data_IF_369591056631
#
_entry.id   IF_369591056631
#
_cell.length_a   1.000
_cell.length_b   1.000
_cell.length_c   1.000
_cell.angle_alpha   90.00
_cell.angle_beta   90.00
_cell.angle_gamma   90.00
#
_symmetry.space_group_name_H-M   'P 1'
#
loop_
_entity.id
_entity.type
_entity.pdbx_description
1 polymer ?
#
# COMPACT_ATOMS: atom_id res chain seq x y z
N UNK A 1 24.61 29.79 -13.82
CA UNK A 1 23.27 29.20 -12.91
C UNK A 1 22.81 27.75 -13.32
N UNK A 2 23.20 26.93 -12.77
CA UNK A 2 22.75 25.64 -13.30
C UNK A 2 21.20 25.53 -12.63
N UNK A 3 20.31 25.43 -13.63
CA UNK A 3 18.66 25.63 -12.60
C UNK A 3 18.52 23.62 -12.63
N UNK A 4 18.66 23.39 -11.51
CA UNK A 4 18.42 22.29 -10.79
C UNK A 4 16.97 21.57 -11.73
N UNK A 5 16.88 20.12 -12.28
CA UNK A 5 16.02 19.65 -12.66
C UNK A 5 14.61 19.79 -11.71
N UNK A 6 14.02 19.96 -12.37
CA UNK A 6 12.73 20.27 -11.64
C UNK A 6 11.55 18.75 -10.92
N UNK A 7 12.16 17.86 -11.82
CA UNK A 7 11.57 16.72 -11.99
C UNK A 7 12.47 15.53 -10.61
N UNK A 8 11.11 15.46 -9.58
CA UNK A 8 11.56 14.44 -8.74
C UNK A 8 10.63 13.45 -9.16
N UNK A 9 10.80 12.71 -10.00
CA UNK A 9 10.21 11.23 -10.11
C UNK A 9 10.30 10.59 -8.96
N UNK A 10 8.76 10.20 -8.78
CA UNK A 10 7.92 9.47 -7.59
C UNK A 10 9.25 8.04 -7.43
N UNK A 11 8.91 7.45 -6.09
CA UNK A 11 9.93 6.30 -6.32
C UNK A 11 8.96 5.14 -6.29
N UNK A 12 8.87 4.34 -6.99
CA UNK A 12 7.89 3.01 -7.47
C UNK A 12 8.52 2.14 -6.61
N UNK A 13 7.68 1.57 -5.75
CA UNK A 13 7.69 0.45 -5.23
C UNK A 13 6.48 -0.71 -4.72
N UNK A 14 6.09 -1.73 -4.70
CA UNK A 14 5.25 -2.37 -4.10
C UNK A 14 4.36 -2.78 -3.29
N UNK A 15 3.19 -3.23 -3.01
CA UNK A 15 2.34 -2.78 -1.89
C UNK A 15 1.34 -3.93 -1.31
N UNK A 16 1.13 -4.43 -0.60
CA UNK A 16 0.09 -4.98 -0.22
C UNK A 16 -1.03 -4.16 0.95
N UNK A 17 -2.23 -4.40 0.41
CA UNK A 17 -3.40 -3.84 1.47
C UNK A 17 -4.88 -4.92 1.75
N UNK A 18 -5.36 -4.03 2.31
CA UNK A 18 -6.44 -5.11 2.52
C UNK A 18 -7.63 -4.27 2.13
N UNK A 19 -8.72 -4.80 1.43
CA UNK A 19 -9.57 -4.04 0.81
C UNK A 19 -10.57 -4.67 1.80
N UNK A 20 -10.70 -3.63 2.19
CA UNK A 20 -12.16 -4.07 4.06
C UNK A 20 -13.29 -3.64 3.57
N UNK A 21 -14.43 -3.57 3.79
CA UNK A 21 -15.46 -2.66 4.14
C UNK A 21 -15.71 -1.33 4.52
N UNK A 22 -15.79 -0.34 4.07
CA UNK A 22 -15.73 0.98 5.21
C UNK A 22 -17.31 1.53 4.68
N UNK A 23 -18.19 1.06 5.73
CA UNK A 23 -19.50 1.53 5.45
C UNK A 23 -20.17 0.90 4.47
N UNK A 24 -20.64 0.81 3.02
CA UNK A 24 -21.15 0.31 1.92
C UNK A 24 -20.51 -0.34 0.58
N UNK A 25 -18.86 0.37 1.30
CA UNK A 25 -18.07 0.08 0.07
C UNK A 25 -16.74 -0.30 0.45
N UNK A 26 -16.11 -0.99 -0.14
CA UNK A 26 -14.65 -1.22 -0.21
C UNK A 26 -13.69 -0.14 -0.20
N UNK A 27 -12.51 -0.27 0.67
CA UNK A 27 -11.50 0.49 0.89
C UNK A 27 -10.34 -0.01 0.70
N UNK A 28 -8.96 0.64 0.47
CA UNK A 28 -7.77 -0.44 0.86
C UNK A 28 -7.44 0.29 2.36
N UNK A 29 -6.61 -0.46 3.23
CA UNK A 29 -6.41 -0.21 4.35
C UNK A 29 -4.87 -1.00 4.38
N UNK A 30 -4.09 -0.16 4.84
CA UNK A 30 -2.49 -0.68 5.50
C UNK A 30 -3.04 -2.21 6.63
N UNK A 31 -2.27 -3.23 5.91
CA UNK A 31 -2.10 -4.43 6.50
C UNK A 31 -1.77 -4.07 7.64
N UNK A 32 -0.61 -3.63 7.75
CA UNK A 32 -0.13 -3.85 9.84
C UNK A 32 -0.60 -2.76 10.70
N UNK A 33 -1.00 -1.55 9.96
CA UNK A 33 -1.52 -0.49 10.92
C UNK A 33 -2.24 0.36 10.08
N UNK A 34 -3.81 -0.38 10.55
CA UNK A 34 -5.23 -0.37 10.07
C UNK A 34 -5.32 1.14 9.69
N UNK A 35 -5.28 2.12 8.77
CA UNK A 35 -5.23 3.01 8.13
C UNK A 35 -5.88 3.60 6.58
N UNK A 36 -6.97 3.75 6.60
CA UNK A 36 -8.00 4.13 5.43
C UNK A 36 -6.82 4.97 4.44
N UNK A 37 -6.76 4.33 3.13
CA UNK A 37 -6.10 4.76 2.33
C UNK A 37 -7.19 5.88 1.71
N UNK A 38 -6.78 7.34 1.13
CA UNK A 38 -7.66 8.01 0.68
C UNK A 38 -8.16 7.52 -0.56
N UNK A 39 -9.17 8.52 -0.94
CA UNK A 39 -9.77 8.45 -2.85
C UNK A 39 -9.02 9.65 -3.13
N UNK A 40 -8.72 9.72 -4.50
CA UNK A 40 -7.70 10.55 -5.14
C UNK A 40 -6.99 11.31 -4.94
N UNK A 41 -6.60 11.13 -3.48
CA UNK A 41 -5.14 11.84 -2.59
C UNK A 41 -4.77 11.16 -2.09
N UNK A 42 -3.29 11.78 -2.06
CA UNK A 42 -2.00 10.61 -1.48
C UNK A 42 -2.58 10.50 0.14
N UNK A 43 -1.89 9.63 0.52
CA UNK A 43 -1.48 9.26 2.09
C UNK A 43 -0.80 10.02 2.54
N UNK A 44 -0.61 10.85 2.88
CA UNK A 44 0.51 11.44 4.33
C UNK A 44 0.88 10.79 5.04
N UNK A 45 2.05 10.63 5.36
CA UNK A 45 2.63 9.56 6.55
C UNK A 45 2.67 11.05 8.00
N UNK A 46 2.41 10.28 8.96
CA UNK A 46 2.34 10.56 10.20
C UNK A 46 3.27 9.35 11.15
N UNK A 47 3.75 10.20 12.60
CA UNK A 47 4.51 9.43 13.39
C UNK A 47 3.49 9.05 14.33
N UNK A 48 2.98 7.92 14.66
CA UNK A 48 2.00 7.30 15.56
C UNK A 48 2.80 7.05 17.06
N UNK A 49 3.81 7.60 16.89
CA UNK A 49 4.33 7.18 18.20
C UNK A 49 4.01 8.60 19.32
N UNK A 50 3.95 9.57 18.58
CA UNK A 50 3.16 10.88 19.19
C UNK A 50 1.87 10.45 20.69
N UNK A 51 1.53 9.10 19.82
CA UNK A 51 0.06 8.86 21.05
C UNK A 51 0.21 7.86 22.37
N UNK A 52 1.38 7.82 22.92
CA UNK A 52 0.92 6.66 24.11
C UNK A 52 1.23 8.43 25.45
N UNK A 53 0.07 8.64 25.28
CA UNK A 53 -0.19 9.65 26.89
C UNK A 53 0.71 9.50 28.41
N UNK A 54 0.93 8.02 28.22
CA UNK A 54 1.69 7.74 29.80
C UNK A 54 3.13 7.90 29.73
N UNK A 55 3.97 8.19 28.90
CA UNK A 55 5.32 9.02 29.12
C UNK A 55 5.38 10.17 28.46
N UNK A 56 5.72 11.28 29.45
CA UNK A 56 6.08 12.76 28.41
C UNK A 56 7.51 12.86 28.13
N UNK A 57 8.27 11.67 28.31
CA UNK A 57 9.88 11.70 27.76
C UNK A 57 9.44 10.65 26.45
N UNK A 58 8.65 10.66 25.85
CA UNK A 58 8.64 9.89 24.07
C UNK A 58 9.64 10.66 23.31
N UNK A 59 11.02 10.84 23.68
CA UNK A 59 12.03 11.39 23.05
C UNK A 59 12.18 10.97 21.38
N UNK A 60 11.41 10.14 20.47
CA UNK A 60 11.25 9.71 19.26
C UNK A 60 9.61 10.44 18.57
N UNK A 61 9.20 11.16 19.42
CA UNK A 61 8.05 12.28 18.52
C UNK A 61 8.64 13.27 18.05
N UNK A 62 7.88 13.09 16.80
CA UNK A 62 8.80 14.55 16.07
C UNK A 62 7.48 14.27 14.64
N UNK A 63 8.00 16.17 14.30
CA UNK A 63 6.73 16.50 13.42
C UNK A 63 6.88 15.55 12.29
N UNK A 64 7.68 15.72 11.42
CA UNK A 64 7.38 15.26 9.99
C UNK A 64 8.05 13.45 9.99
N UNK A 65 7.00 12.89 9.22
CA UNK A 65 7.53 11.76 8.91
C UNK A 65 7.55 10.99 7.44
N UNK A 66 8.27 10.13 7.22
CA UNK A 66 9.26 9.52 7.38
C UNK A 66 10.49 10.51 8.50
N UNK A 67 10.44 10.00 9.50
CA UNK A 67 12.28 10.39 9.62
C UNK A 67 13.36 9.38 10.23
N UNK A 68 14.47 9.84 9.79
CA UNK A 68 15.60 8.52 9.40
C UNK A 68 15.82 8.00 11.17
N UNK A 69 15.68 8.58 11.88
CA UNK A 69 15.85 7.32 13.22
C UNK A 69 14.85 7.07 13.76
N UNK A 70 13.63 7.02 13.12
CA UNK A 70 12.27 5.97 13.19
C UNK A 70 11.81 5.21 12.17
N UNK A 71 11.03 4.04 12.46
CA UNK A 71 10.30 3.25 11.29
C UNK A 71 8.82 3.66 10.89
N UNK A 72 8.59 5.37 11.17
CA UNK A 72 7.71 5.79 10.58
C UNK A 72 7.57 6.55 9.28
N UNK A 73 6.42 6.51 8.60
CA UNK A 73 6.27 6.45 7.29
C UNK A 73 5.59 5.32 6.59
N UNK A 74 4.85 5.69 5.07
CA UNK A 74 4.39 4.86 4.26
C UNK A 74 5.25 3.95 3.30
N UNK A 75 5.35 2.84 3.86
CA UNK A 75 6.30 1.49 2.76
C UNK A 75 5.39 1.35 2.01
N UNK A 76 6.83 1.37 0.83
CA UNK A 76 6.69 0.25 -0.40
C UNK A 76 8.02 -0.83 -0.36
N UNK A 77 7.89 -2.19 -0.92
CA UNK A 77 8.61 -3.09 -0.76
C UNK A 77 9.03 -3.57 -2.56
N UNK A 78 9.82 -4.62 -1.95
CA UNK A 78 10.63 -5.04 -3.53
C UNK A 78 9.52 -6.37 -3.72
N UNK A 79 9.02 -6.72 -4.87
CA UNK A 79 8.29 -7.42 -5.01
C UNK A 79 9.00 -9.19 -4.23
N UNK A 80 9.55 -9.33 -4.19
CA UNK A 80 10.81 -10.36 -3.37
C UNK A 80 9.97 -10.19 -2.00
N UNK A 81 10.60 -8.75 -1.47
CA UNK A 81 9.36 -8.82 -0.15
C UNK A 81 8.20 -8.85 0.56
N UNK A 82 7.45 -8.24 -0.71
CA UNK A 82 5.65 -8.28 -0.83
C UNK A 82 5.67 -10.16 -0.57
N UNK A 83 5.79 -10.94 -1.42
CA UNK A 83 5.76 -11.92 -1.41
C UNK A 83 6.37 -13.18 -0.29
N UNK A 84 7.36 -12.73 0.59
CA UNK A 84 7.75 -13.08 2.12
C UNK A 84 6.54 -13.00 3.05
N UNK A 85 5.75 -11.65 2.85
CA UNK A 85 4.64 -11.84 4.05
C UNK A 85 2.98 -11.79 3.25
N UNK A 86 3.00 -12.15 2.46
CA UNK A 86 1.47 -12.66 1.97
C UNK A 86 0.64 -13.58 3.23
N UNK A 87 -0.22 -13.31 3.46
CA UNK A 87 -0.91 -14.45 4.11
C UNK A 87 -1.11 -15.26 3.21
N UNK A 88 -1.13 -17.08 3.58
CA UNK A 88 -1.60 -18.10 2.88
C UNK A 88 -2.92 -18.52 2.25
N UNK A 89 -4.14 -17.11 2.87
CA UNK A 89 -5.24 -16.95 2.10
C UNK A 89 -5.58 -15.39 1.71
N UNK A 90 -5.64 -15.58 0.42
CA UNK A 90 -5.70 -13.86 0.15
C UNK A 90 -7.44 -13.21 0.56
N UNK A 91 -8.31 -13.97 0.50
CA UNK A 91 -9.42 -13.69 1.17
C UNK A 91 -10.02 -13.97 2.63
N UNK A 92 -10.57 -13.25 3.34
CA UNK A 92 -11.32 -13.43 4.21
C UNK A 92 -12.75 -13.04 4.31
N UNK A 93 -13.61 -13.31 5.62
CA UNK A 93 -14.57 -12.47 5.58
C UNK A 93 -15.01 -11.55 5.69
N UNK A 94 -13.99 -10.64 6.15
CA UNK A 94 -13.70 -9.03 6.36
C UNK A 94 -12.85 -8.04 5.63
N UNK A 95 -11.89 -8.98 5.09
CA UNK A 95 -10.92 -8.06 3.60
C UNK A 95 -10.44 -9.11 3.06
N UNK A 96 -9.95 -8.34 1.81
CA UNK A 96 -9.44 -9.61 0.43
C UNK A 96 -7.92 -8.84 -0.06
N UNK A 97 -6.82 -9.00 0.64
CA UNK A 97 -5.48 -8.71 -0.13
C UNK A 97 -5.11 -8.33 -1.49
N UNK A 98 -5.11 -7.08 -1.67
CA UNK A 98 -4.76 -6.45 -3.05
C UNK A 98 -3.22 -5.97 -3.16
N UNK A 99 -3.00 -6.65 -4.24
CA UNK A 99 -1.58 -5.77 -4.48
C UNK A 99 -1.59 -5.04 -5.59
N UNK A 100 -0.13 -4.48 -5.81
CA UNK A 100 -0.03 -2.72 -6.53
C UNK A 100 1.03 -2.12 -6.60
N UNK A 101 1.22 -1.69 -7.74
CA UNK A 101 2.31 -1.29 -7.21
C UNK A 101 2.09 0.45 -7.00
N UNK A 102 2.54 1.44 -5.89
CA UNK A 102 2.75 2.43 -5.33
C UNK A 102 3.74 3.14 -5.37
N UNK A 103 3.52 4.24 -5.36
CA UNK A 103 4.28 5.78 -5.79
C UNK A 103 4.59 6.20 -4.41
N UNK A 104 5.52 6.35 -4.01
CA UNK A 104 6.57 7.34 -2.98
C UNK A 104 6.56 8.68 -2.97
N UNK A 105 7.06 9.53 -2.66
CA UNK A 105 7.65 11.04 -2.94
C UNK A 105 7.38 12.08 -1.85
N UNK A 106 8.23 13.02 -2.31
CA UNK A 106 8.40 13.84 -0.92
C UNK A 106 9.17 13.38 -0.52
N UNK A 107 9.44 13.33 0.92
CA UNK A 107 10.78 12.71 1.58
C UNK A 107 10.72 10.84 1.69
N UNK A 108 11.61 10.67 0.94
CA UNK A 108 11.51 9.25 1.08
C UNK A 108 13.04 8.34 1.35
N UNK A 109 13.12 7.53 2.25
CA UNK A 109 14.48 6.55 2.41
C UNK A 109 14.13 5.39 1.92
N UNK A 110 15.30 5.16 1.58
CA UNK A 110 15.69 3.68 0.94
C UNK A 110 15.97 2.98 2.21
N UNK A 111 15.47 1.68 2.56
CA UNK A 111 15.68 1.10 3.63
C UNK A 111 15.99 -0.69 3.15
N UNK A 112 16.46 -2.06 3.82
CA UNK A 112 16.91 -2.81 3.56
C UNK A 112 15.69 -3.87 2.97
N UNK A 113 14.66 -3.30 2.77
CA UNK A 113 13.54 -4.25 2.31
C UNK A 113 12.40 -3.56 1.02
N UNK A 114 12.97 -2.18 0.88
CA UNK A 114 12.14 -0.95 -0.20
C UNK A 114 12.78 0.36 0.43
N UNK A 115 11.54 1.26 0.78
CA UNK A 115 11.32 2.45 0.73
C UNK A 115 10.09 2.85 1.74
N UNK A 116 10.55 3.71 2.35
CA UNK A 116 9.72 5.25 2.90
C UNK A 116 9.21 6.21 2.85
N UNK A 117 8.05 6.40 2.15
CA UNK A 117 7.93 7.98 2.22
C UNK A 117 7.28 8.79 2.67
N UNK A 118 6.79 9.88 2.94
CA UNK A 118 6.06 10.81 3.19
C UNK A 118 4.67 10.93 2.55
N UNK A 119 4.67 10.80 0.92
CA UNK A 119 3.48 10.63 0.76
C UNK A 119 3.74 9.34 -0.07
N UNK A 120 2.44 9.18 -0.45
CA UNK A 120 2.10 7.57 -1.08
C UNK A 120 0.49 7.22 -1.79
N UNK A 121 0.38 7.00 -2.98
CA UNK A 121 -0.79 6.97 -3.89
C UNK A 121 -0.56 5.74 -4.36
N UNK A 122 -1.80 4.53 -4.58
CA UNK A 122 -1.31 3.24 -5.81
C UNK A 122 -1.17 3.88 -7.31
N UNK A 123 -0.60 3.24 -7.84
CA UNK A 123 -0.21 3.25 -9.32
C UNK A 123 -1.44 2.13 -10.05
N UNK A 124 -1.07 1.20 -9.72
CA UNK A 124 -2.06 0.13 -9.73
C UNK A 124 -2.61 -0.94 -8.92
N UNK A 125 -3.74 -1.28 -9.36
CA UNK A 125 -3.99 -2.39 -8.24
C UNK A 125 -4.22 -4.12 -9.08
N UNK A 126 -4.10 -5.02 -8.38
CA UNK A 126 -4.52 -6.23 -8.78
C UNK A 126 -5.16 -7.16 -7.81
N UNK A 127 -5.98 -7.42 -8.07
CA UNK A 127 -7.20 -8.19 -6.92
C UNK A 127 -7.48 -9.81 -7.49
N UNK A 128 -6.99 -10.33 -6.14
CA UNK A 128 -7.08 -11.74 -6.58
C UNK A 128 -8.31 -12.13 -6.71
N UNK A 129 -9.00 -12.97 -7.28
CA UNK A 129 -10.83 -12.92 -7.08
C UNK A 129 -10.89 -14.60 -7.02
N UNK A 130 -9.83 -15.64 -7.10
CA UNK A 130 -10.46 -17.00 -7.25
C UNK A 130 -10.61 -17.32 -5.98
N UNK A 131 -10.94 -16.92 -4.78
CA UNK A 131 -11.39 -16.97 -3.52
C UNK A 131 -12.71 -16.04 -3.57
N UNK A 132 -13.29 -16.00 -4.49
CA UNK A 132 -14.37 -14.67 -3.99
C UNK A 132 -15.30 -15.48 -5.21
N UNK A 133 -16.74 -15.41 -5.08
CA UNK A 133 -17.75 -15.35 -5.83
C UNK A 133 -18.28 -14.13 -6.73
N UNK A 134 -18.47 -14.20 -7.58
CA UNK A 134 -18.39 -13.31 -9.20
C UNK A 134 -19.10 -12.17 -8.34
N UNK A 135 -19.98 -11.98 -7.63
CA UNK A 135 -20.68 -11.22 -7.33
C UNK A 135 -19.74 -10.00 -6.63
N UNK A 136 -19.52 -10.36 -5.29
CA UNK A 136 -17.69 -9.92 -4.72
C UNK A 136 -16.99 -9.38 -5.55
N UNK A 137 -16.44 -10.22 -6.18
CA UNK A 137 -15.55 -9.69 -6.97
C UNK A 137 -15.86 -8.63 -7.81
N UNK A 138 -16.79 -8.66 -8.45
CA UNK A 138 -17.14 -7.45 -9.49
C UNK A 138 -17.56 -5.89 -8.56
N UNK A 139 -17.86 -6.03 -7.34
CA UNK A 139 -18.08 -5.33 -6.39
C UNK A 139 -17.10 -4.72 -5.77
N UNK A 140 -15.98 -5.44 -5.48
CA UNK A 140 -14.74 -4.98 -5.03
C UNK A 140 -13.83 -4.32 -6.39
N UNK A 141 -13.97 -4.51 -7.95
CA UNK A 141 -13.31 -3.79 -9.12
C UNK A 141 -13.48 -3.08 -8.95
N UNK A 142 -15.33 -2.38 -8.88
CA UNK A 142 -16.21 -1.70 -9.26
C UNK A 142 -15.79 -0.49 -8.06
N UNK A 143 -15.35 -1.35 -6.35
CA UNK A 143 -15.66 -0.38 -5.49
C UNK A 143 -14.32 0.28 -5.00
N UNK A 144 -12.87 -0.16 -5.93
CA UNK A 144 -11.64 0.35 -6.19
C UNK A 144 -11.27 1.14 -7.51
N UNK A 145 -12.13 1.18 -8.34
CA UNK A 145 -11.94 1.62 -9.02
C UNK A 145 -12.04 3.47 -9.11
N UNK A 146 -12.85 4.10 -7.82
CA UNK A 146 -12.36 5.01 -7.65
C UNK A 146 -11.65 5.62 -7.17
N UNK A 147 -10.73 4.94 -7.37
CA UNK A 147 -9.04 5.46 -6.62
C UNK A 147 -8.31 5.88 -8.30
N UNK A 148 -9.24 5.92 -9.11
CA UNK A 148 -8.83 6.33 -10.44
C UNK A 148 -7.53 5.43 -10.83
N UNK A 149 -6.79 4.61 -10.29
CA UNK A 149 -5.89 4.02 -10.67
C UNK A 149 -6.61 2.20 -11.15
N UNK A 150 -5.49 2.13 -12.70
CA UNK A 150 -6.16 0.87 -13.53
C UNK A 150 -6.05 -0.56 -11.76
N UNK A 151 -7.03 -1.23 -12.07
CA UNK A 151 -7.68 -2.56 -11.33
C UNK A 151 -7.58 -3.51 -12.38
N UNK A 152 -6.89 -4.87 -11.99
CA UNK A 152 -6.85 -6.03 -12.74
C UNK A 152 -7.28 -7.06 -11.89
N UNK A 153 -8.45 -7.98 -12.28
CA UNK A 153 -8.96 -9.22 -11.36
C UNK A 153 -7.50 -9.91 -11.79
N UNK A 154 -6.89 -10.91 -10.62
CA UNK A 154 -6.08 -12.24 -11.16
C UNK A 154 -6.90 -13.15 -10.75
N UNK A 155 -7.19 -14.69 -11.55
CA UNK A 155 -7.67 -15.90 -11.33
C UNK A 155 -6.21 -16.41 -10.98
N UNK A 156 -5.39 -16.71 -9.99
CA UNK A 156 -4.60 -17.21 -9.70
C UNK A 156 -5.01 -18.14 -8.44
N UNK A 157 -4.60 -19.92 -8.24
CA UNK A 157 -5.45 -20.03 -6.74
C UNK A 157 -4.38 -20.30 -5.92
N UNK A 158 -3.23 -19.65 -5.64
CA UNK A 158 -1.93 -19.64 -4.83
C UNK A 158 -1.52 -17.99 -4.66
N UNK A 159 -0.67 -17.73 -3.48
CA UNK A 159 -0.80 -16.34 -3.51
C UNK A 159 0.75 -16.17 -4.36
N UNK A 160 1.19 -17.48 -4.47
CA UNK A 160 2.78 -17.32 -5.06
C UNK A 160 2.67 -17.38 -7.07
N UNK A 161 1.44 -17.71 -7.48
CA UNK A 161 1.11 -17.83 -8.78
C UNK A 161 0.56 -16.32 -9.04
N UNK A 162 0.09 -15.74 -8.21
CA UNK A 162 -0.95 -14.40 -8.08
C UNK A 162 0.66 -12.99 -8.52
N UNK A 163 2.00 -13.69 -7.67
CA UNK A 163 2.74 -12.88 -7.88
C UNK A 163 3.27 -12.83 -9.03
N UNK A 164 3.36 -14.18 -9.84
CA UNK A 164 4.43 -14.61 -11.01
C UNK A 164 3.02 -14.04 -12.12
N UNK A 165 1.82 -13.85 -12.31
CA UNK A 165 1.26 -13.54 -13.15
C UNK A 165 1.28 -11.98 -12.80
N UNK A 166 1.14 -11.01 -11.31
CA UNK A 166 1.46 -10.06 -11.39
C UNK A 166 3.00 -9.15 -12.31
N UNK A 167 3.80 -10.21 -11.68
CA UNK A 167 5.07 -10.16 -12.40
C UNK A 167 5.05 -10.07 -14.10
N UNK A 168 4.55 -11.05 -14.33
CA UNK A 168 4.16 -10.87 -16.09
C UNK A 168 3.43 -10.25 -16.54
N UNK A 169 2.49 -9.26 -15.94
CA UNK A 169 1.75 -8.24 -16.31
C UNK A 169 2.64 -6.91 -16.20
N UNK A 170 3.37 -6.98 -15.43
CA UNK A 170 4.10 -5.66 -15.17
C UNK A 170 5.62 -5.36 -15.56
N UNK A 171 6.28 -6.34 -16.36
CA UNK A 171 7.29 -6.72 -17.20
C UNK A 171 6.98 -5.70 -18.67
#
# INVERSE_FOLDING_TARGET
MSVAPDYVEPVLGWRAWDAADVGLRARLSSVVYKTTWPVRWPLVAECRRRSIPIWPFNRNAHDEAPHAGCTCGIHAATMTTVRSYLPNRLATADAVTVIGRVRLWGVVHECERGWRGSYAYPECLYLPIVELDAKRAQRLVDDLRIYGVPVRAIDAPTPDEVIDEIRTLAA
#
